data_IF_912868407793
#
_entry.id   IF_912868407793
#
_cell.length_a   1.000
_cell.length_b   1.000
_cell.length_c   1.000
_cell.angle_alpha   90.00
_cell.angle_beta   90.00
_cell.angle_gamma   90.00
#
_symmetry.space_group_name_H-M   'P 1'
#
loop_
_entity.id
_entity.type
_entity.pdbx_description
1 polymer ?
#
# COMPACT_ATOMS: atom_id res chain seq x y z
N UNK A 1 13.95 12.40 -26.89
CA UNK A 1 12.66 12.18 -26.02
C UNK A 1 13.41 11.66 -25.29
N UNK A 2 12.99 12.33 -23.96
CA UNK A 2 12.99 11.66 -22.85
C UNK A 2 11.78 10.50 -22.73
N UNK A 3 12.25 9.37 -22.37
CA UNK A 3 11.73 7.97 -22.09
C UNK A 3 10.42 8.42 -21.10
N UNK A 4 9.24 8.04 -21.56
CA UNK A 4 7.89 8.00 -20.68
C UNK A 4 8.23 6.69 -19.51
N UNK A 5 7.85 6.82 -18.28
CA UNK A 5 7.61 5.36 -17.47
C UNK A 5 6.50 5.29 -17.40
N UNK A 6 6.07 3.87 -16.31
CA UNK A 6 4.98 3.53 -16.54
C UNK A 6 4.82 3.53 -14.97
N UNK A 7 4.18 3.76 -13.85
CA UNK A 7 4.61 3.87 -12.59
C UNK A 7 3.68 3.32 -12.14
N UNK A 8 3.13 1.97 -11.45
CA UNK A 8 2.51 1.52 -10.43
C UNK A 8 2.65 2.11 -8.81
N UNK A 9 1.68 3.07 -8.22
CA UNK A 9 1.90 4.02 -7.11
C UNK A 9 0.66 2.74 -6.12
N UNK A 10 0.87 1.62 -5.80
CA UNK A 10 0.51 0.69 -4.60
C UNK A 10 0.62 1.81 -3.23
N UNK A 11 -0.62 0.71 -2.31
CA UNK A 11 -0.41 0.89 -1.26
C UNK A 11 0.82 0.74 -0.24
N UNK A 12 0.82 -0.65 -0.65
CA UNK A 12 2.22 -1.20 0.25
C UNK A 12 3.44 -1.37 -0.65
N UNK A 13 3.40 -1.52 -1.93
CA UNK A 13 4.55 -1.25 -2.68
C UNK A 13 4.02 -0.37 -4.15
N UNK A 14 5.42 -0.09 -4.75
CA UNK A 14 5.32 0.84 -6.03
C UNK A 14 6.41 -0.17 -6.93
N UNK A 15 6.01 0.35 -8.12
CA UNK A 15 6.58 -0.21 -9.34
C UNK A 15 7.11 0.70 -10.22
N UNK A 16 8.07 0.61 -11.01
CA UNK A 16 8.81 1.38 -12.14
C UNK A 16 8.62 0.62 -13.24
N UNK A 17 8.05 1.00 -14.76
CA UNK A 17 8.10 -0.10 -15.43
C UNK A 17 8.73 1.11 -17.01
N UNK A 18 9.07 0.57 -17.95
CA UNK A 18 10.16 1.53 -18.92
C UNK A 18 9.50 0.26 -20.33
N UNK A 19 9.01 0.83 -21.22
CA UNK A 19 8.93 0.37 -22.34
C UNK A 19 10.02 0.86 -23.66
N UNK A 20 10.98 -0.93 -23.88
CA UNK A 20 12.12 -0.87 -24.50
C UNK A 20 12.01 -1.35 -26.02
N UNK A 21 12.01 -1.91 -26.59
CA UNK A 21 12.22 -2.87 -28.03
C UNK A 21 11.07 -3.56 -27.71
N UNK A 22 9.43 -2.87 -27.86
CA UNK A 22 8.26 -3.93 -27.82
C UNK A 22 8.34 -4.31 -26.71
N UNK A 23 8.89 -4.62 -25.56
CA UNK A 23 8.47 -4.99 -24.22
C UNK A 23 8.98 -3.94 -23.46
N UNK A 24 8.10 -4.40 -21.71
CA UNK A 24 7.84 -4.01 -21.07
C UNK A 24 8.54 -4.09 -20.23
N UNK A 25 9.37 -3.55 -19.44
CA UNK A 25 10.64 -3.76 -18.41
C UNK A 25 10.94 -3.41 -17.13
N UNK A 26 10.27 -4.50 -16.03
CA UNK A 26 10.72 -3.52 -14.65
C UNK A 26 11.64 -2.94 -14.26
N UNK A 27 11.81 -1.90 -13.54
CA UNK A 27 13.72 -1.53 -13.66
C UNK A 27 13.29 -1.56 -11.94
N UNK A 28 14.74 -2.55 -11.63
CA UNK A 28 14.93 -2.26 -9.88
C UNK A 28 14.81 -1.07 -10.04
N UNK A 29 15.15 -1.41 -8.18
CA UNK A 29 15.42 0.10 -7.75
C UNK A 29 16.87 0.26 -7.15
N UNK A 30 17.86 1.27 -6.26
CA UNK A 30 18.70 1.28 -5.96
C UNK A 30 19.36 0.02 -5.24
N UNK A 31 18.36 -0.58 -4.28
CA UNK A 31 18.60 -1.86 -3.72
C UNK A 31 18.54 -3.39 -4.39
N UNK A 32 18.34 -2.87 -5.57
CA UNK A 32 18.34 -4.38 -6.68
C UNK A 32 16.79 -4.92 -6.44
N UNK A 33 15.79 -4.65 -5.93
CA UNK A 33 14.78 -5.05 -5.94
C UNK A 33 13.62 -4.44 -6.76
N UNK A 34 12.91 -5.24 -7.72
CA UNK A 34 11.88 -4.47 -8.46
C UNK A 34 10.63 -3.83 -8.07
N UNK A 35 10.35 -4.29 -6.87
CA UNK A 35 9.41 -3.57 -5.95
C UNK A 35 10.17 -2.56 -5.31
N UNK A 36 9.48 -1.81 -4.66
CA UNK A 36 9.77 -0.46 -4.07
C UNK A 36 8.63 -0.28 -2.98
N UNK A 37 8.89 -0.72 -1.10
CA UNK A 37 8.17 -0.05 -0.25
C UNK A 37 7.68 1.31 -0.76
N UNK A 38 6.00 1.59 -0.69
CA UNK A 38 5.45 2.76 -0.54
C UNK A 38 5.53 3.47 1.14
N UNK A 39 6.69 3.47 1.62
CA UNK A 39 6.82 3.86 2.68
C UNK A 39 7.77 5.26 2.77
N UNK A 40 7.52 6.73 3.53
CA UNK A 40 8.15 7.25 3.71
C UNK A 40 8.95 7.70 5.84
N UNK A 41 9.57 7.80 5.69
CA UNK A 41 10.36 7.89 7.45
C UNK A 41 10.97 9.54 7.38
N UNK A 42 10.52 10.50 8.31
CA UNK A 42 11.18 11.48 8.75
C UNK A 42 12.13 11.32 10.16
N UNK A 43 13.64 11.41 10.13
CA UNK A 43 14.36 11.25 10.80
C UNK A 43 14.75 12.47 11.82
N UNK A 44 15.08 12.10 13.10
CA UNK A 44 15.23 13.22 14.12
C UNK A 44 16.32 14.25 13.45
N UNK A 45 17.12 14.06 12.87
CA UNK A 45 17.87 14.91 11.91
C UNK A 45 17.32 15.95 10.79
N UNK A 46 16.21 15.09 10.38
CA UNK A 46 15.16 15.90 9.47
C UNK A 46 15.63 15.36 7.94
N UNK A 47 15.99 14.25 7.87
CA UNK A 47 16.77 13.63 6.67
C UNK A 47 15.13 12.86 6.17
N UNK A 48 14.66 12.52 5.27
CA UNK A 48 13.66 11.68 4.35
C UNK A 48 14.29 10.21 4.27
N UNK A 49 14.08 9.22 4.24
CA UNK A 49 14.17 7.93 3.76
C UNK A 49 12.95 7.63 3.42
N UNK A 50 13.03 6.87 2.11
CA UNK A 50 12.04 6.43 1.48
C UNK A 50 12.06 4.64 0.83
N UNK A 51 11.08 3.97 0.53
CA UNK A 51 11.43 2.63 0.67
C UNK A 51 11.84 1.72 1.28
N UNK A 52 12.80 1.10 0.92
CA UNK A 52 13.51 0.04 1.96
C UNK A 52 14.08 0.46 3.28
N UNK A 53 14.87 1.57 3.25
CA UNK A 53 15.55 2.48 4.33
C UNK A 53 14.53 2.72 5.27
N UNK A 54 13.44 3.50 4.62
CA UNK A 54 12.19 3.67 5.45
C UNK A 54 11.59 2.70 5.97
N UNK A 55 11.23 1.76 5.71
CA UNK A 55 10.55 0.39 6.04
C UNK A 55 11.42 0.03 7.21
N UNK A 56 13.02 -0.51 7.05
CA UNK A 56 13.64 -0.91 8.11
C UNK A 56 13.43 -0.50 9.47
N UNK A 57 13.52 0.81 9.67
CA UNK A 57 13.64 1.76 10.85
C UNK A 57 12.01 1.87 11.25
N UNK A 58 11.20 1.57 10.84
CA UNK A 58 9.42 2.08 10.87
C UNK A 58 9.65 1.50 12.71
N UNK A 59 10.02 0.22 13.11
CA UNK A 59 10.15 -0.02 14.39
C UNK A 59 10.63 0.72 15.79
N UNK A 60 11.55 1.61 15.33
CA UNK A 60 12.59 2.63 16.00
C UNK A 60 11.73 3.99 16.16
N UNK A 61 11.11 4.44 15.14
CA UNK A 61 10.24 5.26 14.85
C UNK A 61 9.07 5.31 14.11
N UNK A 62 8.21 4.37 14.80
CA UNK A 62 6.95 4.18 13.90
C UNK A 62 5.80 5.37 13.75
N UNK A 63 5.99 6.71 14.64
CA UNK A 63 5.65 7.76 15.13
C UNK A 63 5.71 9.07 13.79
N UNK A 64 7.07 8.88 13.00
CA UNK A 64 7.67 9.23 12.06
C UNK A 64 7.99 8.67 10.91
N UNK A 65 6.87 7.24 11.05
CA UNK A 65 7.19 6.59 9.21
C UNK A 65 5.64 6.15 9.03
N UNK A 66 5.32 6.71 8.03
CA UNK A 66 4.60 6.92 6.99
C UNK A 66 4.45 5.90 5.94
N UNK A 67 3.29 5.03 5.99
CA UNK A 67 3.10 3.97 5.55
C UNK A 67 1.62 3.83 4.89
N UNK A 68 0.72 3.03 3.83
CA UNK A 68 -0.51 3.40 3.04
C UNK A 68 -1.03 4.29 3.35
N UNK A 69 -0.15 5.62 2.65
CA UNK A 69 -0.74 6.74 2.42
C UNK A 69 -1.89 7.07 1.54
N UNK A 70 -1.57 6.07 0.13
CA UNK A 70 -3.00 5.87 -0.52
C UNK A 70 -4.33 5.48 -0.35
N UNK A 71 -4.02 5.02 0.96
CA UNK A 71 -5.49 4.91 1.66
C UNK A 71 -6.33 6.48 2.13
N UNK A 72 -5.33 7.48 2.46
CA UNK A 72 -5.65 8.94 2.84
C UNK A 72 -5.60 10.01 1.55
N UNK A 73 -4.91 9.22 0.30
CA UNK A 73 -4.65 10.47 -0.59
C UNK A 73 -6.25 10.77 -1.00
N UNK A 74 -6.23 12.11 -1.16
CA UNK A 74 -7.76 12.81 -1.58
C UNK A 74 -8.89 12.68 -0.75
N UNK A 75 -8.57 12.42 0.49
CA UNK A 75 -9.49 11.99 1.43
C UNK A 75 -9.66 12.99 2.77
N UNK A 76 -11.12 13.31 3.20
CA UNK A 76 -11.05 13.83 4.41
C UNK A 76 -10.95 13.17 5.73
N UNK A 77 -10.75 13.55 6.43
CA UNK A 77 -10.19 12.77 8.03
C UNK A 77 -11.74 11.95 8.35
N UNK A 78 -12.75 12.66 8.24
CA UNK A 78 -14.18 11.69 8.35
C UNK A 78 -14.38 10.63 7.84
N UNK A 79 -13.80 10.74 6.66
CA UNK A 79 -13.95 9.13 5.97
C UNK A 79 -12.53 8.04 6.28
N UNK A 80 -11.90 8.50 7.28
CA UNK A 80 -10.67 7.30 7.08
C UNK A 80 -10.40 7.12 9.06
N UNK A 81 -11.39 7.60 9.85
CA UNK A 81 -11.51 7.52 10.95
C UNK A 81 -10.95 5.62 11.05
N UNK A 82 -11.17 4.74 10.89
CA UNK A 82 -11.13 3.49 11.05
C UNK A 82 -9.84 3.13 10.46
N UNK A 83 -8.64 3.84 9.48
CA UNK A 83 -7.72 3.68 9.05
C UNK A 83 -6.74 4.04 9.84
N UNK A 84 -7.16 5.92 10.25
CA UNK A 84 -6.51 6.50 11.49
C UNK A 84 -5.99 6.07 12.75
N UNK A 85 -7.42 4.91 12.71
CA UNK A 85 -7.06 4.27 13.79
C UNK A 85 -6.16 2.49 13.82
N UNK A 86 -5.64 2.35 12.93
CA UNK A 86 -5.09 0.98 12.44
C UNK A 86 -3.64 1.57 12.06
N UNK A 87 -3.07 2.84 12.17
CA UNK A 87 -1.61 2.96 11.93
C UNK A 87 -0.62 3.57 13.30
N UNK A 88 0.30 3.46 13.17
CA UNK A 88 1.24 4.04 14.28
C UNK A 88 1.51 5.47 14.35
N UNK A 89 0.95 5.99 13.31
CA UNK A 89 1.70 7.56 12.95
C UNK A 89 -0.23 8.41 13.31
N UNK A 90 0.33 9.53 13.33
CA UNK A 90 -1.00 10.69 14.05
C UNK A 90 -1.56 10.85 12.71
N UNK A 91 -2.82 11.11 12.46
CA UNK A 91 -3.66 11.11 11.09
C UNK A 91 -4.49 12.40 12.06
N UNK A 92 -4.59 13.38 11.14
CA UNK A 92 -5.23 14.69 11.95
C UNK A 92 -6.28 15.59 10.43
N UNK A 93 -7.33 16.35 11.08
CA UNK A 93 -7.91 17.00 9.89
C UNK A 93 -7.22 18.57 9.85
N UNK A 94 -6.67 18.92 8.73
CA UNK A 94 -6.21 19.94 8.32
C UNK A 94 -7.50 20.67 7.95
N UNK A 95 -6.80 21.67 6.77
CA UNK A 95 -7.73 23.11 6.74
C UNK A 95 -8.78 22.44 5.49
N UNK A 96 -9.86 22.78 5.79
CA UNK A 96 -11.08 22.15 5.10
C UNK A 96 -11.66 20.94 5.20
N UNK A 97 -10.79 19.84 6.26
CA UNK A 97 -11.21 18.87 6.64
C UNK A 97 -10.48 17.64 6.07
N UNK A 98 -9.39 17.94 5.45
CA UNK A 98 -8.53 16.84 4.49
C UNK A 98 -7.61 15.93 5.67
N UNK A 99 -7.51 14.97 5.49
CA UNK A 99 -6.59 14.33 6.17
C UNK A 99 -4.98 14.57 6.05
N UNK A 100 -4.40 14.55 7.15
CA UNK A 100 -2.97 15.06 7.50
C UNK A 100 -2.31 13.93 8.18
N UNK A 101 -0.99 14.40 7.89
CA UNK A 101 -0.29 13.05 8.97
C UNK A 101 0.65 14.17 9.49
N UNK A 102 0.53 13.73 10.93
CA UNK A 102 1.51 15.03 11.81
C UNK A 102 2.56 14.39 12.14
N UNK A 103 3.61 14.74 11.62
CA UNK A 103 4.74 14.43 11.97
C UNK A 103 5.90 15.37 12.89
N UNK A 104 6.09 15.73 13.95
CA UNK A 104 6.21 16.31 14.74
C UNK A 104 5.56 17.51 14.62
N UNK A 105 6.19 18.93 14.42
CA UNK A 105 4.96 19.92 14.19
C UNK A 105 4.83 20.45 12.86
N UNK A 106 5.19 19.36 12.41
CA UNK A 106 4.32 19.59 10.87
C UNK A 106 3.20 18.72 10.33
N UNK A 107 2.64 19.10 9.66
CA UNK A 107 1.41 18.31 8.77
C UNK A 107 1.56 18.27 7.20
N UNK A 108 1.74 17.31 6.74
CA UNK A 108 1.71 16.42 5.61
C UNK A 108 0.80 15.92 4.38
N UNK A 109 0.31 16.29 3.52
CA UNK A 109 -0.27 15.85 2.70
C UNK A 109 -0.44 14.33 2.22
N UNK A 110 -1.22 13.85 2.09
CA UNK A 110 -0.71 12.30 1.64
C UNK A 110 -0.22 12.77 -0.28
N UNK A 111 -0.66 13.62 -0.69
CA UNK A 111 0.33 13.92 -1.96
C UNK A 111 1.71 14.32 -1.90
N UNK A 112 2.16 15.07 -1.14
CA UNK A 112 3.52 14.72 -0.85
C UNK A 112 4.20 14.08 -0.33
N UNK A 113 3.59 12.50 0.60
CA UNK A 113 3.95 11.67 1.08
C UNK A 113 4.37 10.37 -0.21
N UNK A 114 2.97 10.62 -1.02
CA UNK A 114 3.22 9.94 -2.10
C UNK A 114 4.25 9.92 -3.73
N UNK A 115 4.55 11.95 -3.20
CA UNK A 115 5.40 12.58 -4.64
C UNK A 115 6.71 11.88 -4.18
N UNK A 116 7.35 11.54 -2.26
CA UNK A 116 8.60 11.02 -2.06
C UNK A 116 9.15 9.38 -2.73
N UNK A 117 7.61 9.02 -3.03
CA UNK A 117 7.83 7.49 -3.35
C UNK A 117 8.16 7.51 -4.81
N UNK A 118 7.16 8.16 -5.63
CA UNK A 118 7.31 8.48 -7.12
C UNK A 118 8.96 9.05 -7.36
N UNK A 119 9.30 10.04 -6.73
CA UNK A 119 10.75 10.96 -6.86
C UNK A 119 11.99 9.85 -6.82
N UNK A 120 11.46 8.86 -5.62
CA UNK A 120 12.72 7.69 -5.88
C UNK A 120 12.54 6.78 -6.66
N UNK A 121 11.29 6.36 -7.04
CA UNK A 121 11.13 5.72 -8.46
C UNK A 121 11.79 5.88 -9.41
N UNK A 122 11.71 7.13 -9.67
CA UNK A 122 11.91 8.46 -10.91
C UNK A 122 13.11 8.73 -11.02
N UNK A 123 14.01 8.82 -9.99
CA UNK A 123 15.63 8.90 -9.65
C UNK A 123 16.14 7.58 -9.84
N UNK A 124 15.85 6.77 -9.10
CA UNK A 124 16.15 5.03 -9.64
C UNK A 124 16.62 4.65 -11.01
N UNK A 125 15.03 4.96 -11.67
CA UNK A 125 15.32 4.95 -12.96
C UNK A 125 15.84 5.55 -13.71
N UNK A 126 15.98 6.64 -13.60
CA UNK A 126 17.15 7.71 -14.15
C UNK A 126 18.63 7.42 -14.64
N UNK A 127 19.03 6.94 -12.74
CA UNK A 127 19.88 6.16 -12.77
C UNK A 127 20.19 5.60 -13.73
N UNK A 128 19.39 4.09 -14.11
CA UNK A 128 19.70 2.92 -14.58
C UNK A 128 19.58 3.10 -16.13
N UNK A 129 18.91 4.20 -16.30
CA UNK A 129 18.54 4.61 -18.01
C UNK A 129 19.84 5.29 -18.51
N UNK A 130 20.33 5.84 -17.48
CA UNK A 130 21.31 6.95 -17.98
C UNK A 130 21.10 7.92 -18.41
N UNK A 131 19.92 8.90 -18.36
CA UNK A 131 18.67 10.25 -18.73
C UNK A 131 17.76 10.55 -17.62
N UNK A 132 17.53 11.95 -17.59
CA UNK A 132 16.52 11.59 -16.25
C UNK A 132 15.01 11.55 -17.23
N UNK A 133 14.04 10.85 -16.35
CA UNK A 133 12.80 10.91 -16.30
C UNK A 133 12.47 11.81 -15.81
N UNK A 134 11.12 12.10 -16.74
CA UNK A 134 10.27 13.94 -16.61
C UNK A 134 9.08 13.56 -16.93
N UNK A 135 8.20 12.39 -17.48
CA UNK A 135 7.16 11.97 -18.11
C UNK A 135 6.68 10.77 -17.83
N UNK A 136 5.84 10.87 -16.76
CA UNK A 136 4.94 9.45 -16.51
C UNK A 136 3.33 8.88 -16.61
N UNK A 137 3.18 7.78 -16.81
CA UNK A 137 1.92 7.38 -16.58
C UNK A 137 1.49 6.65 -14.85
N UNK A 138 0.71 7.23 -14.73
CA UNK A 138 1.01 6.71 -12.86
C UNK A 138 -0.49 6.05 -12.52
N UNK A 139 -0.61 4.60 -12.49
CA UNK A 139 -1.74 4.36 -12.10
C UNK A 139 -2.51 4.51 -10.61
N UNK A 140 -4.20 4.18 -10.51
CA UNK A 140 -4.86 4.32 -9.50
C UNK A 140 -5.66 3.26 -9.57
N UNK A 141 -6.68 3.08 -8.63
CA UNK A 141 -7.70 2.23 -8.34
C UNK A 141 -9.04 2.50 -9.57
N UNK A 142 -9.53 1.61 -9.83
CA UNK A 142 -10.75 1.92 -11.29
C UNK A 142 -11.51 2.77 -10.33
N UNK A 143 -11.80 2.32 -8.62
CA UNK A 143 -13.02 3.04 -7.99
C UNK A 143 -12.49 3.93 -7.30
N UNK A 144 -11.59 4.96 -7.53
CA UNK A 144 -10.94 6.30 -7.06
C UNK A 144 -11.96 7.25 -8.03
N UNK A 145 -12.20 8.40 -7.10
CA UNK A 145 -13.22 9.63 -7.49
C UNK A 145 -12.14 10.34 -7.76
N UNK A 146 -13.16 11.77 -8.60
CA UNK A 146 -12.37 12.80 -9.17
C UNK A 146 -11.47 13.39 -8.03
N UNK A 147 -11.28 13.42 -6.52
CA UNK A 147 -10.22 14.01 -5.57
C UNK A 147 -9.29 13.08 -5.49
N UNK A 148 -9.05 12.23 -5.55
CA UNK A 148 -8.11 10.91 -5.23
C UNK A 148 -7.55 10.63 -6.65
N UNK A 149 -8.16 10.63 -7.70
CA UNK A 149 -7.47 11.11 -8.94
C UNK A 149 -6.54 12.26 -9.26
N UNK A 150 -7.54 13.22 -8.96
CA UNK A 150 -6.41 15.19 -8.76
C UNK A 150 -5.45 14.54 -7.85
N UNK A 151 -5.37 14.02 -6.82
CA UNK A 151 -4.69 14.56 -5.44
C UNK A 151 -3.40 13.20 -6.24
N UNK A 152 -3.77 11.89 -6.60
CA UNK A 152 -2.40 11.21 -7.43
C UNK A 152 -1.90 12.36 -8.38
N UNK A 153 -2.56 12.24 -9.50
CA UNK A 153 -1.78 13.34 -10.31
C UNK A 153 -1.36 14.61 -9.73
N UNK A 154 -1.20 14.87 -8.84
CA UNK A 154 -0.65 16.25 -8.10
C UNK A 154 0.64 15.78 -7.46
N UNK A 155 0.45 14.35 -7.09
CA UNK A 155 1.76 13.98 -5.82
C UNK A 155 2.77 13.61 -7.49
N UNK A 156 2.19 13.18 -8.50
CA UNK A 156 3.35 13.43 -9.82
C UNK A 156 3.81 14.57 -10.09
N UNK A 157 3.12 15.87 -10.05
CA UNK A 157 3.60 16.89 -10.19
C UNK A 157 4.76 17.36 -9.50
N UNK A 158 4.78 17.09 -7.60
CA UNK A 158 5.46 17.34 -7.01
C UNK A 158 6.33 16.55 -6.92
N UNK A 159 6.54 15.24 -7.79
CA UNK A 159 7.40 14.41 -7.62
C UNK A 159 8.37 15.14 -8.82
N UNK A 160 8.08 16.17 -9.72
CA UNK A 160 8.77 16.49 -10.61
C UNK A 160 8.85 15.94 -11.66
N UNK A 161 7.47 15.45 -11.77
CA UNK A 161 6.72 14.36 -12.88
C UNK A 161 6.24 15.14 -13.89
N UNK A 162 5.69 15.04 -15.39
CA UNK A 162 4.67 15.34 -15.93
C UNK A 162 3.79 14.29 -15.96
N UNK A 163 2.70 14.06 -15.24
CA UNK A 163 1.54 12.74 -15.90
C UNK A 163 0.67 13.02 -16.90
N UNK A 164 1.69 12.50 -17.91
CA UNK A 164 0.69 11.98 -19.17
C UNK A 164 -0.51 11.48 -19.09
N UNK A 165 -0.66 10.44 -18.16
CA UNK A 165 -2.08 10.26 -18.10
C UNK A 165 -2.18 9.20 -16.93
N UNK A 166 -2.76 9.20 -16.04
CA UNK A 166 -3.79 8.57 -15.15
C UNK A 166 -4.54 7.14 -15.73
N UNK A 167 -3.93 6.08 -15.31
CA UNK A 167 -4.43 4.68 -15.69
C UNK A 167 -5.20 4.01 -14.42
N UNK A 168 -6.03 3.74 -14.68
CA UNK A 168 -6.88 2.22 -13.89
C UNK A 168 -5.90 1.08 -14.16
N UNK A 169 -5.84 0.90 -12.59
CA UNK A 169 -5.15 -0.56 -12.38
C UNK A 169 -5.74 -1.72 -12.81
N UNK A 170 -6.59 -2.07 -13.05
CA UNK A 170 -7.14 -3.09 -13.85
C UNK A 170 -7.19 -3.23 -15.04
N UNK A 171 -7.68 -1.98 -15.87
CA UNK A 171 -7.11 -1.31 -17.54
C UNK A 171 -5.62 -1.83 -17.50
N UNK A 172 -4.44 -1.22 -16.93
CA UNK A 172 -3.22 -1.37 -17.17
C UNK A 172 -2.88 -3.13 -16.84
N UNK A 173 -3.09 -3.74 -15.65
CA UNK A 173 -3.13 -5.72 -15.67
C UNK A 173 -3.61 -5.86 -17.41
N UNK A 174 -4.89 -5.60 -17.63
CA UNK A 174 -5.24 -5.84 -18.40
C UNK A 174 -4.59 -5.61 -20.06
N UNK A 175 -4.17 -4.06 -20.18
CA UNK A 175 -3.16 -4.02 -20.96
C UNK A 175 -1.94 -5.06 -21.15
N UNK A 176 -1.43 -4.99 -20.00
CA UNK A 176 -0.32 -6.35 -19.79
C UNK A 176 -0.49 -7.43 -20.24
N UNK A 177 -1.86 -7.82 -20.10
CA UNK A 177 -1.88 -9.11 -20.51
C UNK A 177 -2.58 -9.47 -22.23
N UNK A 178 -2.99 -9.01 -22.68
CA UNK A 178 -3.67 -8.52 -23.93
C UNK A 178 -2.50 -7.99 -25.05
N UNK A 179 -1.47 -8.09 -24.70
CA UNK A 179 -0.20 -7.14 -25.34
C UNK A 179 -0.16 -8.14 -26.67
N UNK A 180 -0.39 -9.56 -26.23
CA UNK A 180 0.18 -10.76 -27.24
C UNK A 180 -0.93 -11.38 -27.33
N UNK A 181 -1.86 -10.99 -27.48
CA UNK A 181 -3.62 -11.64 -27.77
C UNK A 181 -3.76 -11.19 -29.25
N UNK A 182 -4.16 -12.02 -29.79
CA UNK A 182 -4.75 -12.02 -30.83
C UNK A 182 -6.47 -12.02 -31.57
N UNK A 183 -6.72 -13.00 -30.15
CA UNK A 183 -8.25 -13.16 -30.22
C UNK A 183 -8.86 -11.84 -29.23
N UNK A 184 -9.96 -11.64 -29.22
CA UNK A 184 -11.31 -10.77 -28.81
C UNK A 184 -11.51 -11.92 -27.32
N UNK A 185 -10.89 -11.67 -25.95
CA UNK A 185 -11.80 -12.01 -24.95
C UNK A 185 -12.26 -11.29 -23.87
N UNK A 186 -13.23 -11.58 -23.28
CA UNK A 186 -13.92 -11.06 -22.33
C UNK A 186 -13.13 -11.43 -21.05
N UNK A 187 -12.44 -10.69 -20.21
CA UNK A 187 -11.60 -10.84 -18.99
C UNK A 187 -12.14 -10.49 -17.95
N UNK A 188 -12.46 -10.85 -16.88
CA UNK A 188 -12.51 -10.39 -15.32
C UNK A 188 -10.95 -10.09 -14.36
N UNK A 189 -11.14 -8.80 -14.21
CA UNK A 189 -9.82 -8.51 -13.57
C UNK A 189 -10.21 -8.60 -12.05
N UNK A 190 -9.25 -8.97 -11.33
CA UNK A 190 -9.59 -9.24 -9.75
C UNK A 190 -8.36 -8.85 -9.20
N UNK A 191 -8.73 -7.65 -8.81
CA UNK A 191 -7.19 -6.90 -7.84
C UNK A 191 -7.46 -6.61 -6.63
N UNK A 192 -6.98 -7.14 -5.60
CA UNK A 192 -7.12 -6.99 -3.76
C UNK A 192 -5.70 -6.92 -3.66
N UNK A 193 -5.35 -5.56 -3.38
CA UNK A 193 -4.17 -4.71 -3.14
C UNK A 193 -3.62 -5.05 -1.94
N UNK A 194 -3.18 -4.17 -1.05
CA UNK A 194 -2.52 -3.80 0.10
C UNK A 194 -3.59 -2.87 0.79
N UNK A 195 -4.95 -2.13 0.18
CA UNK A 195 -5.82 -1.14 0.87
C UNK A 195 -6.63 -0.40 -0.15
N UNK A 196 -7.05 -1.51 -1.14
CA UNK A 196 -8.20 -1.43 -2.09
C UNK A 196 -7.94 -2.21 -3.26
N UNK A 197 -9.69 -2.90 -2.94
CA UNK A 197 -9.70 -4.13 -3.84
C UNK A 197 -11.19 -3.26 -5.12
N UNK A 198 -11.04 -3.38 -6.43
CA UNK A 198 -11.07 -3.43 -7.93
C UNK A 198 -11.58 -4.67 -8.68
N UNK A 199 -12.57 -4.43 -8.92
CA UNK A 199 -13.48 -5.79 -10.08
C UNK A 199 -13.53 -4.71 -11.46
N UNK A 200 -13.14 -5.50 -12.23
CA UNK A 200 -13.24 -4.94 -13.63
C UNK A 200 -13.50 -6.30 -14.83
N UNK A 201 -15.00 -5.87 -15.66
CA UNK A 201 -14.97 -6.95 -16.96
C UNK A 201 -14.52 -6.14 -18.19
N UNK A 202 -13.47 -6.27 -18.64
CA UNK A 202 -13.01 -5.94 -19.94
C UNK A 202 -13.13 -6.90 -21.09
N UNK A 203 -13.21 -6.12 -22.20
CA UNK A 203 -13.23 -6.82 -23.43
C UNK A 203 -11.03 -6.85 -23.88
N UNK A 204 -10.74 -7.33 -24.39
CA UNK A 204 -9.19 -7.58 -24.64
C UNK A 204 -9.00 -8.16 -26.28
N UNK A 205 -8.52 -7.47 -27.40
CA UNK A 205 -8.15 -8.32 -28.31
C UNK A 205 -7.70 -6.90 -29.25
N UNK A 206 -6.29 -7.44 -30.28
CA UNK A 206 -5.96 -6.36 -30.83
C UNK A 206 -5.60 -5.25 -30.42
N UNK A 207 -5.00 -5.67 -29.87
CA UNK A 207 -4.36 -4.20 -28.61
C UNK A 207 -5.26 -3.48 -28.13
N UNK A 208 -6.64 -3.67 -28.31
CA UNK A 208 -7.31 -2.53 -27.64
C UNK A 208 -8.03 -3.09 -26.24
N UNK A 209 -8.01 -2.35 -24.70
CA UNK A 209 -8.78 -3.13 -24.00
C UNK A 209 -10.27 -1.61 -23.99
N UNK A 210 -10.95 -2.38 -23.95
CA UNK A 210 -12.33 -1.64 -23.99
C UNK A 210 -13.08 -2.30 -21.99
N UNK A 211 -13.68 -1.28 -21.09
CA UNK A 211 -13.67 -1.67 -19.81
C UNK A 211 -15.32 -1.68 -20.13
N UNK A 212 -15.82 -2.65 -19.62
CA UNK A 212 -17.46 -3.19 -19.73
C UNK A 212 -17.97 -2.97 -18.55
N UNK A 213 -17.39 -2.86 -17.40
CA UNK A 213 -18.45 -2.74 -16.28
C UNK A 213 -16.93 -2.58 -14.85
N UNK A 214 -16.97 -1.57 -13.81
CA UNK A 214 -16.11 -1.95 -13.04
C UNK A 214 -17.14 -1.52 -11.66
N UNK A 215 -16.21 -2.20 -10.26
CA UNK A 215 -16.82 -2.33 -9.24
C UNK A 215 -15.52 -2.03 -8.05
N UNK A 216 -15.59 -1.84 -6.98
CA UNK A 216 -14.76 -1.82 -5.82
C UNK A 216 -14.78 -1.54 -4.49
N UNK A 217 -13.86 -1.74 -3.81
CA UNK A 217 -14.09 -1.20 -2.47
C UNK A 217 -12.65 -0.40 -1.96
N UNK A 218 -12.73 1.00 -2.10
CA UNK A 218 -11.58 1.85 -1.70
C UNK A 218 -10.56 1.89 -0.01
N UNK A 219 -11.90 0.78 0.39
CA UNK A 219 -11.27 0.77 1.94
C UNK A 219 -10.79 -0.79 3.11
N UNK A 220 -10.95 -1.57 1.50
CA UNK A 220 -10.94 -2.79 1.25
C UNK A 220 -9.26 -3.20 0.61
N UNK A 221 -8.34 -3.86 1.79
CA UNK A 221 -7.19 -4.66 1.26
C UNK A 221 -6.11 -4.95 2.26
N UNK A 222 -5.64 -5.55 1.92
CA UNK A 222 -4.28 -6.45 2.62
C UNK A 222 -3.45 -5.55 4.06
N UNK A 223 -3.75 -4.62 4.43
CA UNK A 223 -3.86 -3.85 5.72
C UNK A 223 -5.69 -4.01 6.55
N UNK A 224 -6.21 -3.91 6.36
CA UNK A 224 -7.50 -4.98 7.14
C UNK A 224 -7.10 -6.39 7.43
N UNK A 225 -6.92 -7.27 6.29
CA UNK A 225 -6.11 -8.46 7.13
C UNK A 225 -5.31 -8.70 7.91
N UNK A 226 -4.21 -8.04 7.48
CA UNK A 226 -3.36 -7.41 9.11
C UNK A 226 -3.77 -7.34 10.33
N UNK A 227 -4.68 -6.08 10.02
CA UNK A 227 -5.39 -5.65 11.04
C UNK A 227 -6.00 -6.82 11.88
N UNK A 228 -6.72 -7.75 11.48
CA UNK A 228 -7.81 -8.91 12.45
C UNK A 228 -6.08 -9.32 13.22
N UNK A 229 -5.31 -9.77 12.34
CA UNK A 229 -4.21 -10.61 12.45
C UNK A 229 -3.55 -10.10 13.85
N UNK A 230 -3.49 -8.47 13.84
CA UNK A 230 -2.92 -7.85 14.90
C UNK A 230 -3.92 -7.84 16.12
N UNK A 231 -5.19 -7.79 16.01
CA UNK A 231 -6.45 -7.62 17.32
C UNK A 231 -6.42 -8.86 17.51
N UNK A 232 -6.20 -10.21 17.11
CA UNK A 232 -5.97 -11.53 17.49
C UNK A 232 -4.80 -11.81 18.29
N UNK A 233 -4.03 -11.15 18.31
CA UNK A 233 -2.72 -11.27 18.94
C UNK A 233 -2.53 -10.17 20.05
N UNK A 234 -2.62 -9.10 19.93
CA UNK A 234 -3.09 -8.11 21.45
C UNK A 234 -4.33 -8.49 22.04
N UNK A 235 -5.18 -8.82 21.60
CA UNK A 235 -6.57 -9.41 22.56
C UNK A 235 -6.30 -10.51 23.49
N UNK A 236 -5.18 -11.55 22.84
CA UNK A 236 -4.69 -12.97 23.33
C UNK A 236 -3.32 -11.99 24.58
N UNK A 237 -2.46 -11.44 23.91
CA UNK A 237 -1.49 -11.05 25.14
C UNK A 237 -2.30 -10.24 26.10
N UNK A 238 -3.17 -9.38 25.91
CA UNK A 238 -3.81 -8.48 27.01
C UNK A 238 -4.72 -9.55 27.69
N UNK A 239 -5.67 -10.48 27.83
CA UNK A 239 -6.28 -11.76 28.28
C UNK A 239 -4.82 -12.11 29.17
N UNK A 240 -3.65 -12.44 28.65
CA UNK A 240 -2.71 -13.25 29.77
C UNK A 240 -2.19 -12.25 30.38
N UNK A 241 -1.75 -10.74 29.61
CA UNK A 241 -0.97 -10.50 30.94
C UNK A 241 -1.62 -8.87 31.14
N UNK A 242 -2.99 -8.42 31.09
CA UNK A 242 -3.70 -7.72 31.52
C UNK A 242 -3.42 -6.09 30.90
N UNK A 243 -1.86 -6.04 29.58
CA UNK A 243 -1.36 -5.24 28.94
C UNK A 243 -2.03 -5.19 27.83
N UNK A 244 -2.76 -3.79 26.71
CA UNK A 244 -3.08 -3.62 25.63
C UNK A 244 -1.58 -3.23 24.89
N UNK A 245 -1.08 -4.02 24.00
CA UNK A 245 -0.26 -3.57 23.21
C UNK A 245 -0.45 -2.57 21.83
N UNK A 246 -1.83 -2.22 21.94
CA UNK A 246 -2.22 -1.25 20.84
C UNK A 246 -2.11 0.10 21.51
N UNK A 247 -1.88 0.15 22.72
CA UNK A 247 -1.61 1.69 23.32
C UNK A 247 0.33 1.94 23.16
N UNK A 248 0.99 0.79 22.80
CA UNK A 248 2.27 1.45 22.58
C UNK A 248 2.32 1.55 21.24
N UNK A 249 2.83 2.59 20.61
CA UNK A 249 3.29 2.66 18.92
C UNK A 249 4.06 2.16 18.66
N UNK A 250 5.44 1.23 19.45
CA UNK A 250 6.56 0.70 19.11
C UNK A 250 6.06 -0.78 18.99
N UNK A 251 5.11 -0.80 20.40
CA UNK A 251 4.54 -2.53 20.26
C UNK A 251 3.82 -2.83 19.06
N UNK A 252 2.57 -1.55 19.04
CA UNK A 252 1.64 -1.99 17.39
C UNK A 252 2.61 -1.79 16.57
N UNK A 253 3.62 -1.26 16.08
CA UNK A 253 4.31 -1.48 14.84
C UNK A 253 4.76 -2.69 14.73
N UNK A 254 5.57 -3.09 15.39
CA UNK A 254 6.39 -4.88 15.41
C UNK A 254 4.90 -5.55 15.56
N UNK A 255 3.93 -5.50 16.36
CA UNK A 255 2.27 -6.34 15.51
C UNK A 255 2.30 -6.28 14.20
N UNK A 256 2.09 -5.11 13.82
CA UNK A 256 2.53 -5.37 12.02
C UNK A 256 2.96 -6.26 11.83
N UNK A 257 4.30 -5.92 11.61
CA UNK A 257 5.14 -6.62 10.86
C UNK A 257 5.15 -7.55 11.25
N UNK A 258 4.99 -8.41 12.36
CA UNK A 258 4.82 -9.92 12.47
C UNK A 258 3.39 -10.34 11.64
N UNK A 259 2.20 -9.58 12.20
CA UNK A 259 1.31 -10.08 11.55
C UNK A 259 1.48 -10.04 10.03
N UNK A 260 1.57 -9.14 9.15
CA UNK A 260 1.74 -9.53 7.74
C UNK A 260 2.93 -10.33 7.22
N UNK A 261 4.08 -10.58 7.81
CA UNK A 261 4.56 -11.91 8.04
C UNK A 261 4.00 -13.32 7.97
N UNK A 262 3.33 -13.31 9.03
CA UNK A 262 2.66 -14.38 9.39
C UNK A 262 0.99 -14.66 8.37
N UNK A 263 1.04 -13.35 8.22
CA UNK A 263 -0.24 -13.52 7.02
C UNK A 263 0.22 -14.01 5.54
N UNK A 264 1.55 -13.63 5.30
CA UNK A 264 1.90 -14.09 3.88
C UNK A 264 2.22 -15.46 3.78
N UNK A 265 3.36 -15.59 5.74
CA UNK A 265 3.48 -16.90 4.93
C UNK A 265 2.32 -18.48 4.94
N UNK A 266 1.53 -18.19 5.77
CA UNK A 266 0.20 -18.82 6.14
C UNK A 266 -1.19 -19.03 4.39
N UNK A 267 -0.25 -18.01 3.68
CA UNK A 267 -0.86 -18.51 2.33
C UNK A 267 -0.24 -19.53 1.82
N UNK A 268 1.16 -20.47 2.32
CA UNK A 268 1.72 -21.57 1.62
C UNK A 268 1.76 -22.66 2.84
N UNK A 269 1.68 -22.24 4.20
CA UNK A 269 1.54 -23.22 5.28
C UNK A 269 0.44 -23.18 6.03
N UNK A 270 0.24 -24.20 7.04
CA UNK A 270 -1.25 -24.38 7.68
C UNK A 270 -0.96 -23.62 8.76
N UNK A 271 0.18 -23.34 9.28
CA UNK A 271 0.42 -22.78 10.74
C UNK A 271 1.89 -21.72 10.83
N UNK A 272 1.70 -20.76 11.44
CA UNK A 272 2.94 -19.76 11.31
C UNK A 272 3.02 -19.36 12.96
N UNK A 273 4.93 -19.06 13.25
CA UNK A 273 4.94 -18.70 14.22
C UNK A 273 5.35 -17.45 14.97
N UNK A 274 4.70 -16.43 15.57
CA UNK A 274 5.06 -15.20 15.96
C UNK A 274 5.53 -15.28 16.90
N UNK A 275 6.65 -14.73 17.13
CA UNK A 275 7.62 -14.47 18.18
C UNK A 275 8.22 -13.15 18.22
N UNK A 276 7.75 -12.70 19.25
CA UNK A 276 8.21 -10.85 19.85
C UNK A 276 8.85 -10.70 20.95
N UNK A 277 10.12 -10.85 21.17
CA UNK A 277 10.62 -11.11 22.51
C UNK A 277 10.74 -9.62 22.61
N UNK A 278 11.08 -9.45 23.92
CA UNK A 278 10.63 -7.81 24.83
C UNK A 278 9.98 -6.90 23.98
N UNK A 279 8.49 -7.57 23.67
CA UNK A 279 7.58 -6.77 23.28
C UNK A 279 6.81 -5.50 24.35
N UNK A 280 7.13 -6.05 25.05
CA UNK A 280 7.08 -4.37 26.07
C UNK A 280 7.23 -4.61 27.60
N UNK A 281 7.36 -4.48 28.58
CA UNK A 281 7.62 -4.89 30.05
C UNK A 281 6.58 -3.88 30.87
N UNK A 282 6.56 -5.14 32.60
CA UNK A 282 5.62 -4.30 33.67
C UNK A 282 6.24 -4.55 35.01
N UNK A 283 5.70 -3.93 35.78
CA UNK A 283 6.66 -3.89 36.99
C UNK A 283 7.35 -5.61 37.48
N UNK A 284 6.76 -6.50 37.01
CA UNK A 284 7.44 -7.79 36.77
C UNK A 284 8.76 -8.38 35.86
N UNK A 285 8.91 -7.19 35.15
CA UNK A 285 9.69 -7.35 33.99
C UNK A 285 9.59 -7.12 32.88
N UNK A 286 10.46 -7.72 31.56
CA UNK A 286 10.34 -7.54 30.19
C UNK A 286 9.19 -8.99 29.94
N UNK A 287 8.24 -8.54 29.59
CA UNK A 287 7.20 -9.93 28.41
C UNK A 287 7.52 -9.94 26.92
N UNK A 288 6.83 -11.10 26.78
CA UNK A 288 7.13 -11.51 25.53
C UNK A 288 6.11 -12.06 24.40
N UNK A 289 5.64 -12.08 23.82
CA UNK A 289 4.74 -12.69 22.81
C UNK A 289 5.47 -13.79 22.15
N UNK A 290 4.59 -14.83 22.37
CA UNK A 290 4.97 -16.25 21.49
C UNK A 290 3.25 -16.67 21.28
N UNK A 291 3.08 -16.65 19.76
CA UNK A 291 1.63 -17.18 19.54
C UNK A 291 2.04 -17.99 18.36
N UNK A 292 1.06 -18.83 18.06
CA UNK A 292 1.11 -19.91 16.88
C UNK A 292 -0.05 -19.60 16.55
N UNK A 293 -0.40 -19.16 14.76
CA UNK A 293 -1.51 -19.19 14.53
C UNK A 293 -1.82 -20.16 13.54
N UNK A 294 -2.84 -20.40 13.19
CA UNK A 294 -3.56 -21.65 12.31
C UNK A 294 -4.03 -20.99 10.90
N UNK A 295 -3.88 -21.25 10.30
CA UNK A 295 -4.74 -20.55 8.44
C UNK A 295 -6.26 -20.77 8.89
N UNK A 296 -6.61 -21.83 9.33
CA UNK A 296 -8.26 -21.95 9.89
C UNK A 296 -8.78 -20.82 10.46
N UNK A 297 -7.82 -20.73 11.81
CA UNK A 297 -8.28 -19.09 12.87
C UNK A 297 -7.90 -18.00 11.81
N UNK A 298 -7.13 -17.79 10.83
CA UNK A 298 -6.48 -16.44 10.21
C UNK A 298 -7.84 -16.26 9.05
N UNK A 299 -8.31 -17.61 8.31
CA UNK A 299 -9.96 -17.78 7.15
C UNK A 299 -10.70 -17.49 7.94
N UNK A 300 -11.03 -17.72 9.15
CA UNK A 300 -12.21 -17.62 10.41
C UNK A 300 -12.10 -15.96 10.65
N UNK A 301 -11.15 -15.16 10.63
CA UNK A 301 -11.25 -14.13 11.51
C UNK A 301 -11.41 -13.03 10.46
N UNK A 302 -11.06 -13.05 8.63
CA UNK A 302 -10.89 -12.86 7.68
C UNK A 302 -11.96 -12.77 6.75
N UNK A 303 -13.31 -13.89 7.07
CA UNK A 303 -13.84 -14.68 6.01
C UNK A 303 -14.82 -13.31 5.78
N UNK A 304 -15.35 -12.15 6.37
CA UNK A 304 -16.22 -11.19 6.06
C UNK A 304 -15.41 -10.68 5.64
N UNK A 305 -14.18 -10.24 5.40
CA UNK A 305 -13.43 -9.09 4.60
C UNK A 305 -13.49 -9.84 3.08
N UNK A 306 -13.15 -10.94 2.75
CA UNK A 306 -13.47 -12.02 1.19
C UNK A 306 -14.87 -11.66 1.12
N UNK A 307 -15.72 -12.04 1.95
CA UNK A 307 -17.25 -11.98 1.58
C UNK A 307 -17.83 -10.41 1.00
N UNK A 308 -16.92 -9.30 1.63
CA UNK A 308 -17.05 -8.25 0.98
C UNK A 308 -16.64 -7.82 -0.37
N UNK A 309 -15.78 -9.18 -0.93
CA UNK A 309 -15.50 -8.92 -2.11
C UNK A 309 -16.37 -8.79 -3.34
N UNK A 310 -17.22 -9.99 -2.82
CA UNK A 310 -18.61 -10.85 -3.88
C UNK A 310 -19.38 -9.99 -4.04
N UNK A 311 -19.59 -8.71 -3.38
CA UNK A 311 -20.56 -7.60 -3.59
C UNK A 311 -20.03 -6.99 -4.79
N UNK A 312 -18.69 -6.49 -4.79
CA UNK A 312 -18.42 -5.69 -6.06
C UNK A 312 -18.46 -6.97 -7.55
N UNK A 313 -18.11 -7.96 -7.06
CA UNK A 313 -17.99 -9.03 -7.93
C UNK A 313 -19.19 -9.31 -8.87
N UNK A 314 -20.43 -9.46 -8.36
CA UNK A 314 -21.66 -9.31 -8.59
C UNK A 314 -22.44 -8.15 -9.20
N UNK A 315 -21.66 -6.87 -8.93
CA UNK A 315 -22.25 -5.88 -9.52
C UNK A 315 -21.63 -5.28 -10.98
N UNK A 316 -20.08 -5.73 -10.88
CA UNK A 316 -19.45 -5.52 -12.72
C UNK A 316 -20.05 -6.86 -13.38
#
# INVERSE_FOLDING_TARGET
>A
MAKAVGIDLGTTNSVIAVWEGGESTVIPNSEGNRTTPSVVAFTDTGERLVGQLARRQAILNPQGTIYSAKRFIGRRFDEVSEEAKAVAYEVVAGDGGAARFKVRDKLYAPEEISAQVLRKLADDASKQLGERVTEAVITVPAYFNDAQRTATKDAGRIAGLEVLRIINEPTAAALAYGMDKKEHETVLVFDLGGGTFDVSILDVGDGVVEVRSTAGDGHLGGDDFDRRLVDQLADGFQKENGIDLRQDPQALQRLFEAAEKAKTELSSVTQAQVSLPFITADAAGPKHLTATIMRSTFEQITADLVERCLGPVRQA
#
